data_IF_768100502135
#
_entry.id   IF_768100502135
#
_cell.length_a   1.000
_cell.length_b   1.000
_cell.length_c   1.000
_cell.angle_alpha   90.00
_cell.angle_beta   90.00
_cell.angle_gamma   90.00
#
_symmetry.space_group_name_H-M   'P 1'
#
loop_
_entity.id
_entity.type
_entity.pdbx_description
1 polymer ?
#
# COMPACT_ATOMS: atom_id res chain seq x y z
N UNK A 1 -36.40 22.28 12.01
CA UNK A 1 -35.57 21.24 11.45
C UNK A 1 -35.21 20.88 12.80
N UNK A 2 -35.23 19.31 13.30
CA UNK A 2 -34.37 19.43 14.44
C UNK A 2 -32.62 19.06 14.27
N UNK A 3 -32.04 20.11 15.16
CA UNK A 3 -30.51 20.11 15.66
C UNK A 3 -29.98 18.70 15.77
N UNK A 4 -28.78 18.13 15.01
CA UNK A 4 -28.48 16.91 15.68
C UNK A 4 -27.94 17.58 16.77
N UNK A 5 -27.56 16.13 17.58
CA UNK A 5 -26.99 16.35 18.82
C UNK A 5 -25.84 16.24 18.95
N UNK A 6 -25.00 17.38 19.82
CA UNK A 6 -23.45 17.52 19.89
C UNK A 6 -22.74 16.28 20.38
N UNK A 7 -21.81 16.57 20.13
CA UNK A 7 -20.54 15.60 20.31
C UNK A 7 -20.44 15.29 22.08
N UNK A 8 -20.74 16.49 22.95
CA UNK A 8 -20.69 16.34 24.21
C UNK A 8 -21.83 16.11 24.76
N UNK A 9 -22.96 16.35 24.24
CA UNK A 9 -24.53 15.82 24.70
C UNK A 9 -24.75 14.22 24.62
N UNK A 10 -23.72 13.11 23.90
CA UNK A 10 -23.36 12.08 23.87
C UNK A 10 -23.31 11.28 25.18
N UNK A 11 -23.95 10.35 25.78
CA UNK A 11 -23.21 10.36 26.98
C UNK A 11 -22.56 9.23 27.01
N UNK A 12 -21.38 8.60 27.52
CA UNK A 12 -20.38 7.86 27.42
C UNK A 12 -19.62 7.34 26.44
N UNK A 13 -20.25 8.07 24.81
CA UNK A 13 -19.48 7.71 23.38
C UNK A 13 -18.45 8.34 23.64
N UNK A 14 -17.70 9.14 23.91
CA UNK A 14 -16.87 10.48 23.36
C UNK A 14 -15.57 9.49 23.20
N UNK A 15 -15.61 8.47 23.96
CA UNK A 15 -14.42 7.23 23.57
C UNK A 15 -14.07 6.43 22.06
N UNK A 16 -15.63 6.12 21.98
CA UNK A 16 -16.19 5.29 20.98
C UNK A 16 -16.09 6.54 19.89
N UNK A 17 -16.55 7.58 19.86
CA UNK A 17 -16.64 8.32 18.94
C UNK A 17 -14.70 8.75 18.69
N UNK A 18 -13.91 9.37 19.71
CA UNK A 18 -12.66 9.79 18.93
C UNK A 18 -11.76 8.27 19.02
N UNK A 19 -12.13 7.37 19.24
CA UNK A 19 -11.41 6.21 18.96
C UNK A 19 -11.48 5.63 17.84
N UNK A 20 -12.79 6.04 17.19
CA UNK A 20 -13.18 5.04 15.65
C UNK A 20 -12.96 6.00 15.00
N UNK A 21 -13.78 7.13 14.97
CA UNK A 21 -13.71 7.81 13.94
C UNK A 21 -12.88 9.50 13.99
N UNK A 22 -11.30 8.79 14.56
CA UNK A 22 -10.28 9.84 14.45
C UNK A 22 -9.24 8.58 14.23
N UNK A 23 -8.33 9.58 13.57
CA UNK A 23 -6.61 9.05 13.00
C UNK A 23 -6.23 9.05 14.57
N UNK A 24 -4.93 8.99 14.88
CA UNK A 24 -4.18 9.12 15.89
C UNK A 24 -3.44 10.61 15.42
N UNK A 25 -3.32 11.07 14.27
CA UNK A 25 -2.52 12.02 13.92
C UNK A 25 -3.73 13.10 14.18
N UNK A 26 -4.83 12.88 13.30
CA UNK A 26 -5.74 13.86 13.94
C UNK A 26 -5.86 14.17 15.10
N UNK A 27 -5.58 12.79 16.00
CA UNK A 27 -6.31 13.04 17.89
C UNK A 27 -4.71 14.58 17.97
N UNK A 28 -3.35 14.07 18.06
CA UNK A 28 -2.69 15.05 18.16
C UNK A 28 -2.74 16.43 17.59
N UNK A 29 -3.62 16.39 16.52
CA UNK A 29 -3.53 17.85 15.74
C UNK A 29 -4.60 18.31 16.30
N UNK A 30 -5.53 18.11 16.96
CA UNK A 30 -6.71 18.64 17.20
C UNK A 30 -6.74 18.57 18.48
N UNK A 31 -6.51 18.21 19.69
CA UNK A 31 -5.53 18.65 21.13
C UNK A 31 -4.72 19.69 20.68
N UNK A 32 -3.72 19.89 20.03
CA UNK A 32 -3.13 20.66 19.62
C UNK A 32 -3.64 22.08 19.26
N UNK A 33 -4.32 21.53 18.66
CA UNK A 33 -5.03 23.29 18.21
C UNK A 33 -6.34 23.47 18.88
N UNK A 34 -6.71 22.78 19.85
CA UNK A 34 -7.33 22.85 21.18
C UNK A 34 -6.94 23.74 22.25
N UNK A 35 -5.66 23.78 22.11
CA UNK A 35 -4.75 24.49 23.33
C UNK A 35 -4.31 23.14 24.49
N UNK A 36 -4.32 21.95 24.06
CA UNK A 36 -4.10 20.92 25.30
C UNK A 36 -2.82 20.90 25.54
N UNK A 37 -2.49 21.28 26.21
CA UNK A 37 -0.54 21.07 26.74
C UNK A 37 -0.66 19.81 27.21
N UNK A 38 0.21 19.30 26.55
CA UNK A 38 0.61 17.70 27.20
C UNK A 38 2.26 17.71 27.12
N UNK A 39 2.98 16.53 27.85
CA UNK A 39 4.14 16.13 27.92
C UNK A 39 4.53 16.57 26.27
N UNK A 40 6.26 16.55 26.23
CA UNK A 40 6.75 16.13 24.83
C UNK A 40 6.98 14.81 24.24
N UNK A 41 7.19 14.07 25.40
CA UNK A 41 6.68 12.40 24.98
C UNK A 41 5.52 11.84 25.41
N UNK A 42 4.08 12.74 25.28
CA UNK A 42 2.99 11.99 25.04
C UNK A 42 2.87 11.11 24.51
N UNK A 43 2.07 9.51 24.76
CA UNK A 43 1.40 8.95 23.90
C UNK A 43 0.41 8.84 23.17
N UNK A 44 0.22 8.19 22.45
CA UNK A 44 -1.64 8.09 21.64
C UNK A 44 -2.81 8.04 22.93
N UNK A 45 -2.30 7.23 23.81
CA UNK A 45 -3.29 6.99 24.89
C UNK A 45 -3.77 8.46 25.33
N UNK A 46 -2.30 9.34 25.70
CA UNK A 46 -2.50 10.20 26.67
C UNK A 46 -3.68 11.20 25.74
N UNK A 47 -3.01 11.38 24.42
CA UNK A 47 -4.01 11.84 23.67
C UNK A 47 -5.33 11.59 23.02
N UNK A 48 -5.72 10.21 23.11
CA UNK A 48 -7.25 10.06 22.81
C UNK A 48 -7.77 10.28 24.64
N UNK A 49 -7.10 9.92 25.61
CA UNK A 49 -7.78 10.23 27.11
C UNK A 49 -7.76 11.78 27.59
N UNK A 50 -7.01 12.38 27.18
CA UNK A 50 -7.47 14.05 27.05
C UNK A 50 -8.52 14.44 26.18
N UNK A 51 -8.46 14.17 24.76
CA UNK A 51 -9.64 14.37 23.98
C UNK A 51 -10.85 14.03 24.33
N UNK A 52 -10.94 12.60 24.40
CA UNK A 52 -11.76 11.81 25.40
C UNK A 52 -12.46 12.79 26.68
N UNK A 53 -11.41 13.62 27.48
CA UNK A 53 -12.13 14.33 28.49
C UNK A 53 -12.98 15.50 28.17
N UNK A 54 -11.92 16.26 27.34
CA UNK A 54 -12.67 17.93 27.21
C UNK A 54 -13.68 17.44 26.03
N UNK A 55 -14.18 16.18 25.16
CA UNK A 55 -15.29 16.07 24.68
C UNK A 55 -16.47 15.82 25.51
N UNK A 56 -15.97 15.43 26.67
CA UNK A 56 -17.44 15.04 27.37
C UNK A 56 -18.25 16.48 28.17
N UNK A 57 -18.07 17.34 27.77
CA UNK A 57 -18.32 19.07 28.15
C UNK A 57 -18.34 20.09 26.81
N UNK A 58 -18.96 20.57 26.55
CA UNK A 58 -18.99 21.70 25.41
C UNK A 58 -17.59 23.13 25.67
N UNK A 59 -17.07 22.13 24.97
CA UNK A 59 -15.59 23.18 25.39
C UNK A 59 -14.75 23.84 23.90
N UNK A 60 -13.76 24.00 23.76
CA UNK A 60 -12.91 24.71 22.68
C UNK A 60 -12.85 23.47 21.65
N UNK A 61 -12.13 22.54 22.38
CA UNK A 61 -11.90 20.91 22.01
C UNK A 61 -12.97 20.25 21.07
N UNK A 62 -14.08 20.36 21.84
CA UNK A 62 -15.06 19.38 21.65
C UNK A 62 -16.21 20.14 20.70
N UNK A 63 -16.15 21.53 20.39
CA UNK A 63 -16.26 22.21 18.94
C UNK A 63 -15.87 22.13 18.03
N UNK A 64 -14.19 21.69 17.60
CA UNK A 64 -13.25 21.48 17.08
C UNK A 64 -13.53 20.55 16.52
N UNK A 65 -13.35 19.34 17.41
CA UNK A 65 -13.68 18.00 17.05
C UNK A 65 -15.16 17.87 16.15
N UNK A 66 -15.83 18.17 16.60
CA UNK A 66 -17.75 17.94 16.40
C UNK A 66 -17.08 18.32 14.84
N UNK A 67 -16.93 19.76 14.56
CA UNK A 67 -16.43 21.08 13.35
C UNK A 67 -15.71 19.68 12.19
N UNK A 68 -14.74 19.01 12.41
CA UNK A 68 -13.67 18.10 12.18
C UNK A 68 -14.04 16.79 11.88
N UNK A 69 -15.23 16.16 12.50
CA UNK A 69 -16.16 15.15 12.24
C UNK A 69 -16.67 15.23 11.16
N UNK A 70 -17.71 16.14 11.40
CA UNK A 70 -19.00 16.89 9.93
C UNK A 70 -18.39 17.62 9.34
N UNK A 71 -18.01 17.88 9.24
CA UNK A 71 -16.62 18.07 7.36
C UNK A 71 -16.12 16.91 6.68
N UNK A 72 -15.27 15.81 7.51
CA UNK A 72 -15.26 14.30 7.25
C UNK A 72 -16.23 13.62 6.78
N UNK A 73 -16.70 13.50 7.16
CA UNK A 73 -17.95 12.38 7.38
C UNK A 73 -19.19 13.32 6.16
N UNK A 74 -19.04 14.52 5.81
CA UNK A 74 -20.34 15.23 5.35
C UNK A 74 -21.53 14.51 4.75
N UNK A 75 -20.80 13.42 4.09
CA UNK A 75 -21.85 12.75 2.78
C UNK A 75 -22.51 11.84 3.93
N UNK A 76 -22.61 11.24 4.79
CA UNK A 76 -22.73 10.03 5.83
C UNK A 76 -23.84 10.65 6.85
N UNK A 77 -23.44 11.95 7.40
CA UNK A 77 -24.33 13.31 8.01
C UNK A 77 -25.33 13.18 7.44
N UNK A 78 -25.41 13.71 5.37
CA UNK A 78 -26.38 14.32 4.89
C UNK A 78 -26.98 13.04 4.21
N UNK A 79 -26.70 11.92 4.00
CA UNK A 79 -27.29 10.53 3.94
C UNK A 79 -28.16 10.05 4.90
N UNK A 80 -27.93 10.46 6.07
CA UNK A 80 -28.52 9.79 7.72
C UNK A 80 -29.75 10.96 7.63
N UNK A 81 -29.57 11.64 7.30
CA UNK A 81 -30.53 13.03 8.01
C UNK A 81 -31.44 13.02 6.84
N UNK A 82 -31.34 11.98 5.40
CA UNK A 82 -32.18 11.80 4.44
C UNK A 82 -33.60 10.61 5.23
N UNK A 83 -33.27 9.99 5.88
CA UNK A 83 -33.25 8.84 6.31
C UNK A 83 -34.91 9.18 7.37
N UNK A 84 -36.46 8.65 7.15
CA UNK A 84 -37.49 9.19 7.44
C UNK A 84 -37.56 8.04 8.84
N UNK A 85 -37.14 7.23 9.11
CA UNK A 85 -37.61 6.29 9.49
C UNK A 85 -36.22 5.30 10.25
N UNK A 86 -36.43 4.46 11.68
CA UNK A 86 -35.13 3.70 11.99
C UNK A 86 -34.97 2.55 11.12
N UNK A 87 -36.27 2.06 10.16
CA UNK A 87 -35.88 1.17 9.12
C UNK A 87 -34.44 1.22 8.19
N UNK A 88 -35.13 1.77 7.78
CA UNK A 88 -34.02 3.01 6.72
C UNK A 88 -32.66 2.96 7.39
N UNK A 89 -32.73 3.95 8.80
CA UNK A 89 -31.42 3.76 9.36
C UNK A 89 -30.83 2.39 9.65
N UNK A 90 -31.48 1.69 9.77
CA UNK A 90 -31.03 0.42 10.22
C UNK A 90 -30.55 -0.69 8.60
N UNK A 91 -31.06 -0.22 7.88
CA UNK A 91 -30.82 -0.28 6.52
C UNK A 91 -29.52 0.17 6.44
N UNK A 92 -29.13 1.51 5.83
CA UNK A 92 -28.09 2.57 5.69
C UNK A 92 -26.82 1.58 6.77
N UNK A 93 -27.07 1.48 8.01
CA UNK A 93 -25.70 1.22 8.84
C UNK A 93 -25.65 -0.35 8.19
N UNK A 94 -26.27 -0.95 8.26
CA UNK A 94 -25.89 -2.76 7.81
C UNK A 94 -25.71 -2.72 6.77
N UNK A 95 -26.07 -1.79 5.40
CA UNK A 95 -24.90 -1.61 3.98
C UNK A 95 -23.79 -1.14 4.04
N UNK A 96 -23.59 -0.17 5.27
CA UNK A 96 -22.29 0.65 5.09
C UNK A 96 -21.15 -0.22 5.94
N UNK A 97 -21.86 -1.10 7.31
CA UNK A 97 -20.74 -2.16 7.83
C UNK A 97 -20.60 -3.14 6.49
N UNK A 98 -21.26 -3.94 6.02
CA UNK A 98 -20.84 -4.80 4.37
C UNK A 98 -19.95 -4.19 3.45
N UNK A 99 -19.58 -2.73 3.47
CA UNK A 99 -18.84 -2.24 2.40
C UNK A 99 -17.72 -1.66 3.44
N UNK A 100 -17.40 -2.02 4.95
CA UNK A 100 -16.15 -1.87 5.81
C UNK A 100 -15.94 -0.45 5.76
N UNK A 101 -16.98 0.30 6.28
CA UNK A 101 -17.76 1.74 6.30
C UNK A 101 -18.48 1.71 7.48
N UNK A 102 -17.25 1.98 8.60
CA UNK A 102 -17.58 2.29 10.30
C UNK A 102 -17.65 3.81 10.55
N UNK A 103 -16.59 4.30 10.29
CA UNK A 103 -16.45 5.55 11.41
C UNK A 103 -17.66 6.78 10.51
N UNK A 104 -18.01 7.01 9.64
CA UNK A 104 -18.82 8.16 9.08
C UNK A 104 -20.07 7.73 9.16
N UNK A 105 -20.77 6.51 8.66
CA UNK A 105 -22.15 6.02 9.49
C UNK A 105 -22.38 6.11 10.90
N UNK A 106 -20.85 5.72 11.49
CA UNK A 106 -21.18 5.79 12.92
C UNK A 106 -21.93 7.30 13.59
N UNK A 107 -20.56 7.95 13.05
CA UNK A 107 -20.67 9.37 13.65
C UNK A 107 -21.87 9.75 13.32
N UNK A 108 -22.47 9.62 11.97
CA UNK A 108 -23.48 10.29 11.61
C UNK A 108 -25.25 9.45 12.18
N UNK A 109 -25.27 8.44 12.30
CA UNK A 109 -26.15 7.93 13.72
C UNK A 109 -25.97 8.11 15.09
N UNK A 110 -25.15 8.30 15.74
CA UNK A 110 -24.98 8.59 16.81
C UNK A 110 -25.58 10.44 17.31
N UNK A 111 -25.07 11.12 16.25
CA UNK A 111 -25.58 12.25 16.12
C UNK A 111 -27.02 13.10 15.53
N UNK A 112 -27.83 11.74 15.07
CA UNK A 112 -28.93 11.62 14.60
C UNK A 112 -29.97 12.35 15.54
N UNK A 113 -30.33 13.41 15.10
CA UNK A 113 -31.45 13.66 16.28
C UNK A 113 -33.16 12.81 17.06
N UNK A 114 -33.03 11.90 16.28
CA UNK A 114 -33.90 10.76 16.52
C UNK A 114 -33.77 9.71 15.84
N UNK A 115 -32.73 9.26 16.68
CA UNK A 115 -32.16 7.39 16.90
C UNK A 115 -32.93 6.91 18.06
N UNK A 116 -33.80 6.19 17.44
CA UNK A 116 -34.12 5.21 18.55
C UNK A 116 -33.28 4.36 19.12
N UNK A 117 -33.40 3.98 20.42
CA UNK A 117 -32.78 3.79 21.49
C UNK A 117 -32.08 1.86 20.97
N UNK A 118 -33.12 0.75 20.77
CA UNK A 118 -33.15 -0.26 20.00
C UNK A 118 -31.82 -0.05 19.04
N UNK A 119 -32.49 0.60 18.03
CA UNK A 119 -31.08 0.91 17.03
C UNK A 119 -29.71 1.67 17.30
N UNK A 120 -29.94 2.13 18.28
CA UNK A 120 -28.77 3.03 19.25
C UNK A 120 -27.77 1.93 19.61
N UNK A 121 -28.12 1.01 20.54
CA UNK A 121 -27.89 -0.02 20.87
C UNK A 121 -26.81 -1.16 20.01
N UNK A 122 -28.01 -1.65 19.26
CA UNK A 122 -27.22 -2.19 17.79
C UNK A 122 -25.82 -1.53 17.32
N UNK A 123 -25.93 -0.35 16.67
CA UNK A 123 -25.17 0.39 16.16
C UNK A 123 -23.71 0.63 17.11
N UNK A 124 -24.29 0.84 18.53
CA UNK A 124 -22.79 0.76 19.37
C UNK A 124 -22.61 -0.32 19.71
N UNK A 125 -23.15 -1.01 20.03
CA UNK A 125 -22.77 -3.24 20.10
C UNK A 125 -21.76 -3.50 19.13
N UNK A 126 -22.26 -3.03 17.70
CA UNK A 126 -21.25 -3.27 16.99
C UNK A 126 -19.95 -2.62 16.78
N UNK A 127 -19.89 -1.48 17.26
CA UNK A 127 -18.51 -0.80 17.63
C UNK A 127 -17.78 -1.34 18.24
N UNK A 128 -18.64 -1.33 19.25
CA UNK A 128 -17.27 -1.74 20.66
C UNK A 128 -16.95 -3.09 20.23
N UNK A 129 -18.05 -4.51 20.01
CA UNK A 129 -17.47 -5.57 19.67
C UNK A 129 -15.51 -5.46 18.63
N UNK A 130 -16.54 -4.71 17.92
CA UNK A 130 -15.16 -4.30 16.42
C UNK A 130 -13.51 -4.07 17.28
N UNK A 131 -14.38 -3.17 18.46
CA UNK A 131 -12.62 -2.56 19.13
C UNK A 131 -11.97 -3.80 19.55
N UNK A 132 -13.16 -4.74 19.89
CA UNK A 132 -12.71 -5.89 20.39
C UNK A 132 -12.12 -6.90 19.80
N UNK A 133 -12.77 -7.43 18.77
CA UNK A 133 -11.99 -7.92 17.43
C UNK A 133 -10.40 -7.66 16.89
N UNK A 134 -10.66 -6.29 16.69
CA UNK A 134 -9.48 -5.58 16.53
C UNK A 134 -8.33 -5.75 17.52
N UNK A 135 -8.80 -5.36 18.57
CA UNK A 135 -7.84 -5.92 19.82
C UNK A 135 -7.30 -7.10 19.32
N UNK A 136 -8.44 -8.32 19.57
CA UNK A 136 -7.45 -9.48 19.73
C UNK A 136 -7.06 -10.42 18.30
N UNK A 137 -7.43 -10.20 17.05
CA UNK A 137 -6.28 -9.67 16.06
C UNK A 137 -5.37 -9.49 15.81
N UNK A 138 -5.25 -8.21 16.50
CA UNK A 138 -4.16 -7.49 16.10
C UNK A 138 -2.87 -8.46 17.56
N UNK A 139 -3.14 -9.09 18.31
CA UNK A 139 -2.39 -9.27 19.14
C UNK A 139 -1.71 -10.63 18.90
N UNK A 140 -2.50 -11.46 17.93
CA UNK A 140 -2.58 -12.38 17.11
C UNK A 140 -1.68 -12.37 16.06
N UNK A 141 -1.68 -11.04 15.05
CA UNK A 141 -0.97 -11.03 14.03
C UNK A 141 0.65 -9.96 14.18
N UNK A 142 0.87 -9.57 15.62
CA UNK A 142 1.70 -9.20 16.25
C UNK A 142 2.54 -10.38 16.69
N UNK A 143 2.33 -11.44 17.38
CA UNK A 143 2.86 -12.47 17.66
C UNK A 143 3.52 -13.14 16.45
N UNK A 144 2.35 -13.36 15.76
CA UNK A 144 2.99 -14.16 13.77
C UNK A 144 3.86 -13.10 13.50
N UNK A 145 3.83 -12.13 13.70
CA UNK A 145 5.21 -11.02 13.24
C UNK A 145 6.50 -11.60 13.23
N UNK A 146 6.29 -11.03 15.21
CA UNK A 146 7.86 -11.05 16.12
C UNK A 146 7.96 -12.94 15.61
N UNK A 147 6.61 -13.82 15.32
CA UNK A 147 7.42 -15.06 15.13
C UNK A 147 8.27 -15.54 13.99
N UNK A 148 8.08 -14.60 12.39
CA UNK A 148 8.56 -14.51 11.57
C UNK A 148 9.70 -13.87 12.12
N UNK A 149 9.88 -12.87 12.35
CA UNK A 149 10.99 -12.07 12.50
C UNK A 149 12.17 -12.59 13.32
N UNK A 150 11.81 -13.50 14.21
CA UNK A 150 12.53 -14.48 15.21
C UNK A 150 13.42 -15.76 14.26
N UNK A 151 12.41 -15.93 13.10
CA UNK A 151 12.98 -16.95 12.13
C UNK A 151 13.65 -16.28 11.26
N UNK A 152 13.60 -15.59 10.94
CA UNK A 152 13.89 -14.60 9.65
C UNK A 152 15.58 -14.70 10.16
N UNK A 153 15.44 -14.27 11.36
CA UNK A 153 17.20 -14.13 12.07
C UNK A 153 17.82 -15.15 12.28
N UNK A 154 17.42 -16.64 12.49
CA UNK A 154 17.48 -17.72 12.76
C UNK A 154 18.33 -18.12 11.52
N UNK A 155 17.32 -18.03 10.14
CA UNK A 155 17.65 -18.70 9.25
C UNK A 155 18.88 -17.98 8.66
N UNK A 156 18.73 -16.50 8.16
CA UNK A 156 19.90 -15.25 8.20
C UNK A 156 21.31 -16.03 8.95
N UNK A 157 21.53 -16.09 10.33
CA UNK A 157 22.38 -16.78 11.19
C UNK A 157 22.87 -17.87 10.47
N UNK A 158 21.91 -19.21 10.20
CA UNK A 158 22.25 -20.26 9.33
C UNK A 158 23.01 -20.25 8.21
N UNK A 159 22.21 -19.19 7.68
CA UNK A 159 22.78 -19.20 5.94
C UNK A 159 24.12 -18.87 6.24
N UNK A 160 24.79 -17.72 7.30
CA UNK A 160 25.95 -17.56 7.07
C UNK A 160 26.63 -18.34 7.77
N UNK A 161 26.12 -18.94 8.69
CA UNK A 161 27.33 -19.94 9.06
C UNK A 161 27.47 -21.38 8.33
N UNK A 162 26.82 -21.51 7.21
CA UNK A 162 26.71 -22.44 6.16
C UNK A 162 28.08 -21.81 4.99
N UNK A 163 27.37 -20.51 4.72
CA UNK A 163 28.09 -19.74 3.79
C UNK A 163 30.03 -19.59 3.88
N UNK A 164 30.50 -19.31 5.25
CA UNK A 164 31.74 -19.77 5.72
C UNK A 164 32.11 -20.78 6.12
N UNK A 165 31.25 -21.82 6.12
CA UNK A 165 32.00 -23.28 6.25
C UNK A 165 32.37 -23.92 4.91
N UNK A 166 31.44 -23.87 3.84
CA UNK A 166 32.05 -23.82 2.92
C UNK A 166 32.75 -23.46 1.80
N UNK A 167 33.02 -21.61 2.34
CA UNK A 167 34.09 -20.90 1.97
C UNK A 167 35.26 -21.19 2.24
N UNK A 168 35.34 -21.88 3.21
CA UNK A 168 36.34 -22.69 4.14
C UNK A 168 36.73 -23.48 3.30
N UNK A 169 35.69 -24.93 2.89
CA UNK A 169 36.00 -26.56 2.74
C UNK A 169 36.58 -25.89 1.08
N UNK A 170 36.23 -24.84 0.31
CA UNK A 170 36.47 -24.56 -0.70
C UNK A 170 38.05 -24.25 -0.95
N UNK A 171 38.08 -23.17 0.21
CA UNK A 171 39.96 -22.49 -0.15
C UNK A 171 40.77 -24.34 0.21
N UNK A 172 40.18 -24.84 1.18
CA UNK A 172 41.07 -25.79 1.57
C UNK A 172 40.96 -27.13 0.38
N UNK A 173 40.11 -27.61 0.06
CA UNK A 173 40.10 -28.29 -1.55
C UNK A 173 41.26 -27.70 -2.32
N UNK A 174 40.89 -26.48 -2.89
CA UNK A 174 42.20 -25.60 -3.56
C UNK A 174 43.01 -25.84 -3.25
N UNK A 175 43.70 -25.54 -2.07
CA UNK A 175 44.95 -25.98 -1.23
C UNK A 175 45.55 -27.12 -1.37
N UNK A 176 44.83 -28.62 -1.64
CA UNK A 176 45.36 -29.95 -1.90
C UNK A 176 44.91 -30.21 -3.14
N UNK A 177 44.32 -29.50 -3.81
CA UNK A 177 44.51 -29.83 -5.42
C UNK A 177 45.98 -29.64 -5.27
N UNK A 178 46.47 -28.09 -5.20
CA UNK A 178 47.57 -27.63 -5.90
C UNK A 178 49.02 -28.47 -5.19
N UNK A 179 48.75 -28.83 -3.79
CA UNK A 179 49.59 -29.87 -3.32
C UNK A 179 49.94 -30.73 -4.00
N UNK A 180 49.05 -31.83 -4.33
CA UNK A 180 48.69 -33.14 -5.12
C UNK A 180 49.02 -32.62 -6.56
N UNK A 181 49.03 -31.36 -7.43
CA UNK A 181 49.18 -31.44 -8.79
C UNK A 181 51.09 -31.21 -8.26
N UNK A 182 51.95 -30.78 -7.39
CA UNK A 182 52.89 -30.28 -7.24
C UNK A 182 53.75 -31.70 -6.89
N UNK A 183 53.13 -33.06 -6.37
CA UNK A 183 53.86 -34.04 -5.97
C UNK A 183 53.86 -34.80 -7.41
N UNK A 184 52.85 -34.51 -7.91
CA UNK A 184 53.17 -35.34 -9.72
C UNK A 184 53.62 -35.04 -10.73
N UNK A 185 54.63 -33.61 -10.55
CA UNK A 185 55.86 -33.15 -10.72
C UNK A 185 56.98 -33.82 -10.93
N UNK A 186 57.37 -33.91 -9.82
CA UNK A 186 58.18 -34.54 -9.42
C UNK A 186 59.06 -35.75 -9.99
N UNK A 187 60.15 -36.52 -10.31
CA UNK A 187 60.48 -37.72 -11.30
C UNK A 187 60.29 -38.49 -10.28
N UNK A 188 59.42 -39.39 -10.33
CA UNK A 188 59.51 -40.95 -10.16
C UNK A 188 60.30 -41.87 -10.47
N UNK A 189 61.52 -41.69 -9.30
CA UNK A 189 62.36 -42.84 -8.93
C UNK A 189 61.43 -44.34 -8.26
N UNK A 190 61.83 -45.37 -8.39
CA UNK A 190 60.77 -46.60 -7.91
C UNK A 190 60.59 -47.27 -6.76
N UNK A 191 59.69 -47.76 -6.12
CA UNK A 191 59.13 -47.94 -4.78
C UNK A 191 57.80 -48.40 -4.34
N UNK A 192 57.25 -50.01 -4.50
CA UNK A 192 56.39 -50.56 -3.53
C UNK A 192 54.76 -50.26 -4.23
N UNK A 193 54.18 -51.40 -4.19
CA UNK A 193 53.11 -51.66 -4.64
C UNK A 193 51.96 -51.16 -3.36
N UNK A 194 52.51 -51.13 -2.30
CA UNK A 194 51.32 -50.89 -1.21
C UNK A 194 51.16 -48.63 -1.42
N UNK A 195 52.38 -48.58 -1.71
CA UNK A 195 51.86 -46.89 -1.42
C UNK A 195 51.04 -46.87 -2.85
N UNK A 196 50.91 -47.47 -3.87
CA UNK A 196 49.93 -47.17 -5.40
C UNK A 196 48.35 -47.47 -4.53
N UNK A 197 48.47 -48.28 -3.72
CA UNK A 197 46.82 -49.00 -3.68
C UNK A 197 46.88 -47.86 -2.26
N UNK A 198 47.35 -47.54 -0.99
CA UNK A 198 47.08 -46.36 -0.50
C UNK A 198 46.07 -44.97 -1.00
N UNK A 199 46.85 -44.66 -2.28
CA UNK A 199 46.56 -43.78 -3.02
C UNK A 199 45.33 -43.84 -4.10
N UNK A 200 45.51 -45.16 -4.49
CA UNK A 200 44.13 -45.48 -5.08
C UNK A 200 42.74 -45.84 -4.32
N UNK A 201 43.12 -46.42 -3.33
CA UNK A 201 41.84 -46.01 -1.98
C UNK A 201 41.48 -44.30 -1.84
N UNK A 202 42.30 -43.76 -1.64
CA UNK A 202 42.28 -42.40 -1.37
C UNK A 202 41.73 -41.66 -2.44
N UNK A 203 41.79 -42.02 -4.02
CA UNK A 203 41.49 -41.27 -4.95
C UNK A 203 39.53 -42.06 -5.11
N UNK A 204 39.67 -42.95 -4.74
CA UNK A 204 38.21 -43.81 -4.80
C UNK A 204 37.39 -43.19 -3.54
N UNK A 205 37.38 -42.71 -2.62
CA UNK A 205 36.64 -42.10 -1.81
C UNK A 205 36.44 -41.28 -2.42
N UNK A 206 37.54 -40.11 -2.61
CA UNK A 206 37.46 -38.56 -3.14
C UNK A 206 36.57 -38.65 -3.95
N UNK A 207 36.59 -39.87 -5.43
CA UNK A 207 35.66 -39.89 -6.19
C UNK A 207 34.57 -39.92 -5.69
N UNK A 208 33.60 -40.96 -4.63
CA UNK A 208 32.42 -41.07 -4.19
C UNK A 208 32.07 -39.79 -3.43
N UNK A 209 32.99 -39.02 -2.92
CA UNK A 209 32.70 -37.98 -1.99
C UNK A 209 32.19 -36.33 -2.96
N UNK A 210 32.57 -36.89 -4.20
CA UNK A 210 32.91 -35.84 -5.16
C UNK A 210 31.34 -36.36 -6.13
N UNK A 211 31.16 -37.75 -5.94
CA UNK A 211 29.99 -37.97 -6.72
C UNK A 211 28.56 -37.26 -6.12
N UNK A 212 28.58 -37.24 -4.72
CA UNK A 212 27.64 -37.27 -3.48
C UNK A 212 27.39 -35.79 -3.81
N UNK A 213 28.26 -35.08 -3.79
CA UNK A 213 28.07 -33.71 -3.56
C UNK A 213 27.62 -33.29 -5.09
N UNK A 214 27.98 -33.49 -6.21
CA UNK A 214 27.19 -33.64 -7.51
C UNK A 214 25.77 -33.80 -7.30
N UNK A 215 25.18 -35.18 -6.71
CA UNK A 215 23.76 -35.17 -6.09
C UNK A 215 23.42 -34.57 -5.62
N UNK A 216 23.91 -34.29 -4.47
CA UNK A 216 23.27 -32.83 -3.45
C UNK A 216 23.26 -31.73 -4.15
N UNK A 217 23.59 -31.20 -5.12
CA UNK A 217 23.90 -29.92 -6.50
C UNK A 217 22.56 -29.79 -6.69
N UNK A 218 22.44 -31.49 -7.67
CA UNK A 218 21.30 -31.93 -8.94
C UNK A 218 20.05 -31.31 -7.79
N UNK A 219 20.28 -31.84 -6.70
CA UNK A 219 19.14 -31.93 -5.45
C UNK A 219 18.20 -30.31 -5.37
N UNK A 220 19.79 -29.99 -5.11
CA UNK A 220 19.40 -28.36 -4.88
C UNK A 220 18.63 -27.46 -5.88
N UNK A 221 19.57 -27.93 -7.36
CA UNK A 221 19.15 -26.88 -8.83
C UNK A 221 17.47 -27.45 -9.14
N UNK A 222 17.04 -28.74 -8.82
CA UNK A 222 15.78 -29.09 -8.81
C UNK A 222 14.59 -28.48 -8.07
N UNK A 223 15.16 -28.36 -6.75
CA UNK A 223 14.62 -27.95 -5.52
C UNK A 223 14.35 -25.93 -5.95
N UNK A 224 15.23 -25.29 -6.41
CA UNK A 224 15.55 -23.98 -6.91
C UNK A 224 14.25 -24.04 -7.49
N UNK A 225 14.85 -24.80 -9.25
CA UNK A 225 13.53 -24.45 -10.33
C UNK A 225 12.20 -24.61 -10.21
N UNK A 226 11.76 -25.79 -9.21
CA UNK A 226 10.39 -25.99 -8.14
C UNK A 226 10.10 -24.75 -7.56
N UNK A 227 10.65 -24.23 -6.45
CA UNK A 227 9.94 -22.57 -6.56
C UNK A 227 10.19 -21.78 -7.25
N UNK A 228 11.23 -21.43 -8.37
CA UNK A 228 10.75 -20.58 -9.31
C UNK A 228 9.72 -20.71 -10.06
N UNK A 229 9.19 -22.21 -10.21
CA UNK A 229 7.95 -22.31 -11.13
C UNK A 229 6.83 -22.25 -10.24
N UNK A 230 7.00 -22.08 -9.03
CA UNK A 230 5.62 -22.00 -8.26
C UNK A 230 5.44 -20.28 -7.71
N UNK A 231 6.60 -19.75 -7.94
CA UNK A 231 6.70 -18.48 -8.11
C UNK A 231 6.06 -18.17 -9.12
N UNK A 232 6.26 -17.97 -10.11
CA UNK A 232 6.08 -17.83 -11.41
C UNK A 232 4.29 -18.16 -11.57
N UNK A 233 3.83 -19.34 -10.94
CA UNK A 233 2.30 -19.80 -11.11
C UNK A 233 1.53 -18.80 -10.07
N UNK A 234 1.94 -18.37 -8.82
CA UNK A 234 1.89 -17.43 -8.09
C UNK A 234 1.17 -16.20 -8.81
N UNK A 235 2.46 -16.02 -9.29
CA UNK A 235 2.54 -14.43 -10.31
C UNK A 235 1.45 -14.47 -10.91
N UNK A 236 1.10 -15.11 -11.78
CA UNK A 236 0.70 -15.37 -13.05
C UNK A 236 -1.14 -15.53 -12.23
N UNK A 237 -1.17 -15.90 -11.10
CA UNK A 237 -2.19 -16.25 -10.35
C UNK A 237 -2.94 -14.61 -9.77
N UNK A 238 -1.94 -13.96 -9.40
CA UNK A 238 -2.06 -12.45 -8.88
C UNK A 238 -2.39 -11.51 -10.14
N UNK A 239 -1.39 -11.64 -11.19
CA UNK A 239 -1.96 -11.11 -12.52
C UNK A 239 -3.44 -11.27 -12.77
N UNK A 240 -4.19 -12.32 -12.52
CA UNK A 240 -5.52 -12.84 -13.12
C UNK A 240 -6.29 -12.16 -12.00
N UNK A 241 -5.99 -12.26 -10.41
CA UNK A 241 -6.89 -11.95 -10.07
C UNK A 241 -7.07 -9.91 -9.84
N UNK A 242 -5.60 -9.67 -10.28
CA UNK A 242 -5.95 -8.05 -10.36
C UNK A 242 -6.84 -7.48 -11.52
N UNK A 243 -6.51 -8.49 -13.04
CA UNK A 243 -7.21 -8.14 -13.69
C UNK A 243 -8.51 -8.44 -13.50
N UNK A 244 -9.20 -9.08 -13.09
CA UNK A 244 -10.81 -9.44 -12.78
C UNK A 244 -10.88 -8.30 -11.48
N UNK A 245 -9.97 -8.10 -10.53
CA UNK A 245 -10.32 -6.47 -9.59
C UNK A 245 -10.69 -5.44 -10.31
N UNK A 246 -9.63 -5.08 -11.44
CA UNK A 246 -9.62 -4.16 -12.35
C UNK A 246 -11.41 -3.96 -12.99
N UNK A 247 -11.55 -5.40 -13.83
CA UNK A 247 -12.78 -5.11 -14.07
C UNK A 247 -14.09 -4.87 -13.43
N UNK A 248 -14.13 -5.45 -12.06
CA UNK A 248 -15.21 -5.50 -10.88
C UNK A 248 -14.61 -4.37 -10.70
N UNK A 249 -14.05 -3.48 -10.26
CA UNK A 249 -13.96 -1.79 -10.31
C UNK A 249 -14.41 -0.78 -11.60
N UNK A 250 -13.97 -1.42 -12.68
CA UNK A 250 -14.52 -0.60 -13.60
C UNK A 250 -15.96 -1.20 -14.18
N UNK A 251 -16.71 -2.03 -14.15
CA UNK A 251 -18.09 -2.65 -14.10
C UNK A 251 -18.64 -1.63 -12.55
N UNK A 252 -17.83 -1.23 -11.52
CA UNK A 252 -18.79 -0.35 -10.01
C UNK A 252 -18.75 1.31 -10.60
N UNK A 253 -17.75 1.13 -11.49
CA UNK A 253 -17.36 2.91 -11.81
C UNK A 253 -18.96 3.47 -12.82
N UNK A 254 -18.55 1.88 -13.98
CA UNK A 254 -19.37 1.94 -14.63
C UNK A 254 -21.54 2.39 -14.71
N UNK A 255 -21.62 1.47 -13.33
CA UNK A 255 -22.64 1.63 -12.51
C UNK A 255 -23.47 2.65 -11.68
N UNK A 256 -21.92 3.33 -11.74
CA UNK A 256 -22.15 4.88 -10.18
C UNK A 256 -22.46 5.80 -11.59
N UNK A 257 -21.89 5.97 -13.02
CA UNK A 257 -22.82 6.97 -13.21
C UNK A 257 -24.35 6.63 -12.79
N UNK A 258 -24.27 8.08 -12.76
CA UNK A 258 -26.02 8.77 -12.82
C UNK A 258 -26.42 8.39 -14.62
N UNK A 259 -27.41 7.65 -14.66
CA UNK A 259 -28.55 7.94 -15.59
C UNK A 259 -29.09 9.34 -15.42
N UNK A 260 -28.19 10.16 -15.90
CA UNK A 260 -29.23 11.70 -16.24
C UNK A 260 -29.77 11.66 -17.71
N UNK A 261 -30.85 10.94 -17.51
CA UNK A 261 -32.06 10.77 -18.87
C UNK A 261 -33.27 11.58 -18.01
N UNK A 262 -33.25 12.79 -18.61
CA UNK A 262 -34.34 13.52 -19.13
C UNK A 262 -34.33 15.09 -18.80
N UNK A 263 -34.28 15.37 -20.40
CA UNK A 263 -34.06 16.91 -20.61
C UNK A 263 -32.84 16.99 -20.90
N UNK A 264 -32.17 17.71 -22.20
CA UNK A 264 -32.80 17.85 -23.55
C UNK A 264 -31.90 18.61 -24.64
N UNK A 265 -31.14 17.92 -25.85
CA UNK A 265 -31.35 18.90 -26.98
C UNK A 265 -29.26 19.09 -26.59
N UNK A 266 -28.47 18.34 -27.23
CA UNK A 266 -27.13 18.52 -28.03
C UNK A 266 -27.01 17.40 -28.99
N UNK A 267 -27.34 17.65 -30.44
CA UNK A 267 -26.73 17.02 -31.37
C UNK A 267 -25.15 17.14 -31.84
N UNK A 268 -25.10 15.62 -31.47
CA UNK A 268 -23.12 15.61 -32.30
C UNK A 268 -22.13 15.53 -31.24
N UNK A 269 -20.93 14.63 -31.53
CA UNK A 269 -19.78 14.77 -30.69
C UNK A 269 -18.54 15.25 -31.50
N UNK A 270 -18.80 16.47 -31.15
CA UNK A 270 -17.13 17.52 -31.34
C UNK A 270 -16.24 17.25 -30.10
N UNK A 271 -15.21 17.17 -30.10
CA UNK A 271 -14.39 17.00 -28.95
C UNK A 271 -14.17 18.54 -28.19
N UNK A 272 -14.23 18.47 -27.12
CA UNK A 272 -14.15 20.39 -26.34
C UNK A 272 -12.88 20.54 -26.66
N UNK A 273 -12.69 22.01 -27.37
CA UNK A 273 -11.49 22.34 -27.86
C UNK A 273 -10.61 22.95 -26.84
N UNK A 274 -10.98 22.68 -25.80
CA UNK A 274 -10.12 23.54 -24.41
C UNK A 274 -9.67 22.73 -23.30
N UNK A 275 -9.78 21.12 -23.49
CA UNK A 275 -9.41 20.38 -22.28
C UNK A 275 -8.24 19.43 -23.29
N UNK A 276 -6.94 19.26 -23.64
CA UNK A 276 -6.05 18.59 -23.87
C UNK A 276 -4.83 18.91 -22.76
N UNK A 277 -4.10 17.72 -22.99
CA UNK A 277 -3.17 17.49 -21.92
C UNK A 277 -1.93 18.34 -23.57
N UNK A 278 -1.74 18.86 -24.37
CA UNK A 278 -1.47 19.59 -25.32
C UNK A 278 0.32 18.75 -25.73
N UNK A 279 0.33 17.22 -25.69
CA UNK A 279 1.26 16.38 -25.60
C UNK A 279 2.28 16.68 -24.88
N UNK A 280 2.06 17.12 -23.38
CA UNK A 280 2.73 16.68 -22.13
C UNK A 280 2.95 15.38 -21.75
N UNK A 281 4.10 14.86 -21.11
CA UNK A 281 4.73 13.72 -21.05
C UNK A 281 3.89 13.00 -20.03
N UNK A 282 3.45 12.36 -19.37
CA UNK A 282 3.54 11.77 -18.14
C UNK A 282 3.52 10.72 -17.46
N UNK A 283 4.13 10.80 -16.83
CA UNK A 283 5.12 9.75 -16.00
C UNK A 283 4.66 8.78 -15.41
N UNK A 284 4.18 8.01 -15.28
CA UNK A 284 3.59 7.11 -13.96
C UNK A 284 4.25 6.07 -13.28
N UNK A 285 4.43 5.82 -11.93
CA UNK A 285 5.53 5.26 -11.11
C UNK A 285 4.95 4.50 -10.11
N UNK A 286 4.98 3.45 -10.58
CA UNK A 286 4.42 2.26 -9.53
C UNK A 286 2.98 1.40 -10.52
N UNK A 287 1.87 1.14 -9.66
CA UNK A 287 0.82 0.97 -9.79
C UNK A 287 0.89 -0.59 -10.24
N UNK A 288 -0.23 -0.95 -10.68
CA UNK A 288 -0.73 -2.22 -11.07
C UNK A 288 -0.59 -2.41 -12.76
N UNK A 289 1.10 -3.36 -12.95
CA UNK A 289 1.21 -3.23 -14.85
C UNK A 289 0.17 -3.74 -15.15
N UNK A 290 -0.57 -4.86 -15.28
CA UNK A 290 -1.91 -5.09 -15.84
C UNK A 290 -2.62 -4.26 -16.34
N UNK A 291 -2.62 -2.94 -15.46
CA UNK A 291 -3.89 -1.37 -15.72
C UNK A 291 -3.24 -0.64 -16.36
N UNK A 292 -1.52 -0.54 -17.23
CA UNK A 292 -0.82 0.32 -17.65
C UNK A 292 -1.36 1.07 -19.44
N UNK A 293 -1.42 -0.23 -19.60
CA UNK A 293 -2.58 -0.04 -21.27
C UNK A 293 -3.57 0.89 -20.92
N UNK A 294 -4.47 0.38 -20.32
CA UNK A 294 -5.60 1.48 -20.04
C UNK A 294 -5.15 2.96 -19.46
N UNK A 295 -4.51 3.04 -18.43
CA UNK A 295 -3.48 4.16 -17.91
C UNK A 295 -3.13 5.17 -19.34
N UNK A 296 -2.27 4.57 -20.62
CA UNK A 296 -2.05 5.08 -21.54
C UNK A 296 -3.30 5.85 -22.58
N UNK A 297 -4.01 4.80 -22.71
CA UNK A 297 -5.47 5.19 -23.14
C UNK A 297 -6.04 6.50 -22.85
N UNK A 298 -6.59 6.69 -21.63
CA UNK A 298 -6.71 7.30 -20.90
C UNK A 298 -6.28 8.62 -21.22
N UNK A 299 -4.65 8.45 -21.00
CA UNK A 299 -3.89 10.33 -21.27
C UNK A 299 -3.40 10.14 -22.65
N UNK A 300 -3.16 9.32 -23.32
CA UNK A 300 -3.41 9.39 -25.10
C UNK A 300 -4.63 10.27 -25.83
N UNK A 301 -6.07 9.93 -25.41
CA UNK A 301 -6.90 10.21 -25.72
C UNK A 301 -7.20 11.91 -25.03
N UNK A 302 -6.86 12.27 -23.75
CA UNK A 302 -6.57 13.56 -23.30
C UNK A 302 -5.45 14.43 -24.21
N UNK A 303 -4.48 13.46 -25.51
CA UNK A 303 -3.61 14.31 -26.07
C UNK A 303 -2.21 14.41 -25.47
N UNK A 304 -2.06 13.63 -24.83
CA UNK A 304 -0.78 13.77 -23.88
C UNK A 304 0.02 12.12 -24.07
N UNK A 305 1.29 12.18 -23.37
CA UNK A 305 2.40 11.13 -23.96
C UNK A 305 2.35 10.28 -22.23
N UNK A 306 1.92 9.05 -22.46
CA UNK A 306 2.28 7.83 -21.15
C UNK A 306 3.78 7.04 -21.46
N UNK A 307 4.43 7.56 -20.05
CA UNK A 307 5.59 6.63 -19.76
C UNK A 307 5.30 6.09 -18.45
N UNK A 308 4.87 4.76 -18.34
CA UNK A 308 5.26 3.54 -16.83
C UNK A 308 6.36 3.69 -16.79
N UNK A 309 6.52 3.71 -15.25
CA UNK A 309 7.75 3.10 -14.64
C UNK A 309 7.09 2.09 -13.20
N UNK A 310 7.79 1.17 -13.31
CA UNK A 310 7.05 0.01 -12.34
C UNK A 310 7.49 0.47 -10.60
N UNK A 311 8.50 1.13 -10.54
CA UNK A 311 8.62 2.05 -9.09
C UNK A 311 9.77 1.03 -8.21
N UNK A 312 10.61 -0.16 -9.12
CA UNK A 312 11.85 -0.95 -8.71
C UNK A 312 11.70 -2.10 -8.33
N UNK A 313 10.69 -2.76 -8.89
CA UNK A 313 10.14 -4.24 -8.77
C UNK A 313 11.33 -5.25 -9.65
N UNK A 314 11.33 -4.45 -11.05
CA UNK A 314 12.04 -5.48 -12.17
C UNK A 314 13.18 -4.04 -12.51
N UNK A 315 13.32 -3.16 -12.31
CA UNK A 315 14.41 -1.83 -12.68
C UNK A 315 14.81 -0.78 -12.00
N UNK A 316 16.01 -0.97 -11.87
CA UNK A 316 16.57 -0.05 -11.04
C UNK A 316 16.26 1.38 -11.22
N UNK A 317 16.37 2.22 -9.77
CA UNK A 317 16.21 3.61 -9.96
C UNK A 317 16.91 4.12 -11.24
N UNK A 318 17.96 4.00 -11.89
CA UNK A 318 18.75 4.56 -12.65
C UNK A 318 18.28 4.52 -13.95
N UNK A 319 17.01 3.90 -14.28
CA UNK A 319 16.05 4.43 -15.25
C UNK A 319 15.26 5.31 -14.90
N UNK A 320 14.74 5.36 -13.89
CA UNK A 320 14.01 6.93 -13.51
C UNK A 320 14.57 8.00 -13.48
N UNK A 321 16.36 8.04 -13.07
CA UNK A 321 16.68 9.79 -13.51
C UNK A 321 16.98 9.54 -15.28
N UNK A 322 16.66 8.86 -16.10
CA UNK A 322 16.82 8.59 -17.79
C UNK A 322 15.56 9.26 -18.56
N UNK A 323 14.23 8.67 -17.24
CA UNK A 323 12.88 9.48 -18.14
C UNK A 323 12.78 10.31 -17.03
N UNK A 324 13.06 10.94 -16.12
CA UNK A 324 12.13 12.16 -15.45
C UNK A 324 12.64 13.21 -15.99
N UNK A 325 13.63 13.58 -17.19
CA UNK A 325 14.21 14.96 -17.92
C UNK A 325 12.99 14.90 -19.02
N UNK A 326 12.25 13.79 -19.22
CA UNK A 326 11.28 13.54 -20.53
C UNK A 326 10.02 14.06 -19.84
N UNK A 327 9.95 14.02 -18.41
CA UNK A 327 8.84 13.75 -17.90
C UNK A 327 8.03 15.80 -17.77
N UNK A 328 7.21 15.61 -17.82
CA UNK A 328 6.45 17.41 -17.47
C UNK A 328 5.50 17.08 -16.08
N UNK A 329 4.90 15.60 -15.80
CA UNK A 329 4.04 15.51 -14.57
C UNK A 329 4.68 14.32 -14.07
N UNK A 330 4.92 13.97 -13.25
CA UNK A 330 5.30 12.54 -12.37
C UNK A 330 4.05 12.29 -11.72
N UNK A 331 3.06 10.68 -12.00
CA UNK A 331 2.29 10.47 -10.99
C UNK A 331 2.18 9.49 -10.10
N UNK A 332 2.38 9.32 -9.07
CA UNK A 332 2.38 8.12 -7.94
C UNK A 332 0.87 7.95 -7.46
N UNK A 333 0.65 6.73 -7.52
CA UNK A 333 -0.47 6.06 -6.83
C UNK A 333 0.28 5.54 -5.17
N UNK A 334 -0.34 5.98 -3.81
CA UNK A 334 0.23 5.35 -2.72
C UNK A 334 -0.10 4.19 -2.15
N UNK A 335 -0.91 3.62 -3.07
CA UNK A 335 -1.53 2.40 -2.36
C UNK A 335 -0.42 1.13 -3.04
N UNK A 336 0.29 1.38 -3.23
CA UNK A 336 0.71 0.06 -4.22
C UNK A 336 2.80 0.62 -4.44
N UNK A 337 3.05 1.86 -3.72
CA UNK A 337 4.49 2.05 -3.46
C UNK A 337 4.56 2.26 -2.02
N UNK A 338 5.67 1.34 -1.72
CA UNK A 338 6.32 1.59 -0.55
C UNK A 338 6.69 2.89 -0.04
N UNK A 339 6.79 3.53 1.30
CA UNK A 339 6.62 4.24 2.22
C UNK A 339 8.71 4.97 1.13
N UNK A 340 8.99 4.06 1.36
CA UNK A 340 10.54 4.51 0.96
C UNK A 340 11.10 4.78 -0.26
N UNK A 341 10.09 3.94 -1.44
CA UNK A 341 9.56 4.15 -2.86
C UNK A 341 9.80 5.45 -3.50
N UNK A 342 7.96 5.77 -2.63
CA UNK A 342 7.49 6.74 -2.77
C UNK A 342 8.50 8.01 -2.42
N UNK A 343 9.27 8.54 -1.32
CA UNK A 343 10.35 9.31 -1.10
C UNK A 343 11.22 9.73 -2.09
N UNK A 344 11.71 8.51 -2.38
CA UNK A 344 13.12 8.15 -3.35
C UNK A 344 12.45 9.23 -4.72
N UNK A 345 11.44 9.02 -5.15
CA UNK A 345 10.91 9.43 -6.64
C UNK A 345 10.18 10.94 -6.18
N UNK A 346 10.12 10.99 -4.83
CA UNK A 346 9.82 13.00 -4.44
C UNK A 346 10.72 13.35 -4.31
N UNK A 347 12.13 12.86 -4.34
CA UNK A 347 13.11 13.87 -4.31
C UNK A 347 13.66 13.66 -5.57
N UNK A 348 13.58 12.81 -5.84
CA UNK A 348 14.36 12.48 -7.55
C UNK A 348 13.39 13.89 -8.55
N UNK A 349 12.51 13.53 -7.98
CA UNK A 349 11.65 14.57 -8.98
C UNK A 349 11.51 16.42 -8.46
N UNK A 350 12.02 16.28 -7.41
CA UNK A 350 12.47 17.98 -6.67
C UNK A 350 13.89 18.16 -6.96
N UNK A 351 15.10 17.28 -7.53
CA UNK A 351 15.94 17.98 -7.48
C UNK A 351 15.98 18.68 -9.19
N UNK A 352 14.62 17.50 -9.83
CA UNK A 352 14.81 17.90 -11.35
C UNK A 352 13.88 18.80 -11.58
N UNK A 353 13.33 19.51 -10.96
CA UNK A 353 12.31 20.27 -10.31
C UNK A 353 10.76 20.27 -11.34
N UNK A 354 10.83 18.86 -11.16
CA UNK A 354 9.30 18.30 -11.93
C UNK A 354 8.19 18.45 -10.99
N UNK A 355 6.79 18.48 -10.99
CA UNK A 355 5.79 18.10 -10.43
C UNK A 355 5.66 17.01 -10.39
N UNK A 356 5.22 16.31 -8.94
CA UNK A 356 4.86 14.77 -8.10
C UNK A 356 3.69 15.06 -7.90
N UNK A 357 2.25 14.41 -8.39
CA UNK A 357 1.35 14.22 -7.71
C UNK A 357 0.94 13.14 -6.99
N UNK A 358 0.76 13.11 -5.69
CA UNK A 358 0.31 11.66 -5.25
C UNK A 358 -1.11 10.99 -5.08
N UNK A 359 -1.66 9.91 -5.98
CA UNK A 359 -2.57 9.61 -6.00
C UNK A 359 -3.04 8.94 -5.15
N UNK A 360 -4.14 9.06 -4.61
CA UNK A 360 -5.07 7.91 -3.80
C UNK A 360 -4.83 6.67 -3.52
N UNK A 361 -5.20 5.74 -4.99
CA UNK A 361 -4.89 5.37 -5.51
C UNK A 361 -4.54 5.03 -6.89
N UNK A 362 -4.18 3.58 -7.28
CA UNK A 362 -3.79 2.66 -8.74
C UNK A 362 -5.12 2.68 -9.12
N UNK A 363 -6.14 3.30 -9.51
CA UNK A 363 -7.56 3.01 -10.33
C UNK A 363 -7.93 4.12 -11.39
N UNK A 364 -8.40 4.34 -12.66
CA UNK A 364 -8.23 5.05 -13.87
C UNK A 364 -9.62 6.33 -12.89
N UNK A 365 -10.64 6.09 -11.86
CA UNK A 365 -11.08 6.82 -11.60
C UNK A 365 -10.20 8.15 -11.04
N UNK A 366 -8.78 7.34 -10.04
CA UNK A 366 -8.08 8.53 -9.68
C UNK A 366 -7.12 8.92 -10.11
N UNK A 367 -6.47 8.44 -11.43
CA UNK A 367 -5.65 8.61 -12.99
C UNK A 367 -6.54 10.05 -13.48
N UNK A 368 -8.05 9.89 -13.73
CA UNK A 368 -9.39 10.79 -14.45
C UNK A 368 -8.94 12.23 -13.15
N UNK A 369 -9.14 12.26 -12.13
CA UNK A 369 -9.65 12.81 -11.54
C UNK A 369 -8.17 14.04 -11.33
N UNK A 370 -7.00 13.40 -11.11
CA UNK A 370 -5.87 13.85 -11.46
C UNK A 370 -5.36 14.85 -12.63
N UNK A 371 -5.46 13.63 -13.72
CA UNK A 371 -5.24 14.49 -15.02
C UNK A 371 -6.77 15.75 -15.01
N UNK A 372 -7.81 15.84 -14.61
CA UNK A 372 -8.64 16.72 -14.34
C UNK A 372 -8.21 18.14 -13.75
N UNK A 373 -7.63 17.71 -12.66
CA UNK A 373 -6.79 18.97 -11.88
C UNK A 373 -5.86 19.35 -12.46
N UNK A 374 -5.11 18.70 -13.13
CA UNK A 374 -3.94 19.02 -14.34
C UNK A 374 -4.54 19.73 -15.17
N UNK A 375 -5.22 19.54 -16.08
CA UNK A 375 -5.72 20.11 -16.92
C UNK A 375 -6.52 21.66 -16.42
N UNK A 376 -7.20 21.36 -15.28
CA UNK A 376 -7.99 22.83 -14.69
C UNK A 376 -6.36 23.87 -14.21
N UNK A 377 -5.42 23.32 -13.85
CA UNK A 377 -4.54 23.76 -13.15
C UNK A 377 -3.13 24.35 -14.51
N UNK A 378 -3.77 23.63 -15.41
CA UNK A 378 -2.97 24.66 -17.04
C UNK A 378 -3.98 25.22 -17.64
N UNK A 379 -5.23 25.19 -17.33
CA UNK A 379 -6.41 26.18 -18.07
C UNK A 379 -6.14 27.85 -16.99
N UNK A 380 -6.04 27.88 -15.73
CA UNK A 380 -5.44 28.82 -14.95
C UNK A 380 -4.40 29.56 -15.43
N UNK A 381 -3.12 28.84 -15.79
CA UNK A 381 -2.04 29.52 -16.94
C UNK A 381 -2.81 30.28 -18.12
N UNK A 382 -3.58 29.80 -18.64
CA UNK A 382 -3.63 29.97 -20.71
C UNK A 382 -4.88 31.29 -20.04
N UNK A 383 -5.59 31.55 -18.92
CA UNK A 383 -6.59 32.56 -18.74
C UNK A 383 -5.37 34.02 -18.35
N UNK A 384 -4.15 33.91 -17.86
CA UNK A 384 -3.33 34.50 -17.20
C UNK A 384 -2.72 35.64 -18.74
N UNK A 385 -2.84 35.34 -19.46
CA UNK A 385 -2.26 36.04 -20.90
C UNK A 385 -3.11 36.71 -21.50
N UNK A 386 -4.68 36.88 -21.40
CA UNK A 386 -5.50 37.72 -22.46
C UNK A 386 -5.87 38.92 -20.85
N UNK A 387 -5.25 39.91 -20.33
CA UNK A 387 -5.54 40.71 -19.83
C UNK A 387 -4.02 41.49 -19.38
N UNK A 388 -4.11 42.27 -20.51
CA UNK A 388 -3.02 43.29 -20.68
C UNK A 388 -3.27 44.31 -21.49
#
# INVERSE_FOLDING_TARGET
MSERRALWELPDLQCAVVGTCLTLQECRRLARRGGLSLPDDATDYMYHSALVRFCREESRTAKLVQKHLDRKYMRHVRQVLQTLDDNQRRAYWKKSVANGEIPGPFWAMVTHPYLGQELFSEVFGHVHMLSHLVGASNRADIRRLQQQETKLADLEETLSTVKRAYRARIRDLAKRNRELASEKKAPRAGGSSIAFQQVFESLRLAHEERAEALRLVESMEKRLAHTEAMLAEKGMECDVLERELARMLEQQARQRCPREDEHGDCESPAPCPNRSLNGRCILYVGGRSGLAPHYRELVESLGGQFVHHDGGREHAISRLHQILPKADAVLCPMDCVSHEAFHCVKQACRQCMKPCLAMRSASLSSLSKTLEGLLDSSALELQGEHLS
#
